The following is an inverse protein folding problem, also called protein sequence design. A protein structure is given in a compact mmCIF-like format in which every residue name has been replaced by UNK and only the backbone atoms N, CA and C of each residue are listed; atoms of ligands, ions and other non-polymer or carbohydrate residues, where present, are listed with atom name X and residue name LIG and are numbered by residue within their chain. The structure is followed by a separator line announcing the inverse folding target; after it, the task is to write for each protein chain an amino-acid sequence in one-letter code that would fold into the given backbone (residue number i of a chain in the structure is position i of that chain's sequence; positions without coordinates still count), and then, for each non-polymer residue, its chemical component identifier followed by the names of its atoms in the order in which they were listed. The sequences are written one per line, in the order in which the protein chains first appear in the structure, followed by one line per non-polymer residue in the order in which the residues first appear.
data_IF_648047597803
#
_entry.id   IF_648047597803
#
_cell.length_a   1.000
_cell.length_b   1.000
_cell.length_c   1.000
_cell.angle_alpha   90.00
_cell.angle_beta   90.00
_cell.angle_gamma   90.00
#
_symmetry.space_group_name_H-M   'P 1'
#
loop_
_entity.id
_entity.type
_entity.pdbx_description
1 polymer ?
#
# COMPACT_ATOMS: atom_id res chain seq x y z
N UNK A 1 42.04 -24.28 43.56
CA UNK A 1 42.31 -24.42 41.85
C UNK A 1 41.62 -22.42 42.19
N UNK A 2 42.49 -21.57 41.97
CA UNK A 2 42.28 -20.00 42.03
C UNK A 2 41.56 -19.68 40.74
N UNK A 3 40.42 -19.32 40.65
CA UNK A 3 39.83 -19.18 39.37
C UNK A 3 40.09 -17.44 39.57
N UNK A 4 40.49 -17.00 38.28
CA UNK A 4 40.71 -15.70 38.11
C UNK A 4 39.94 -15.35 37.18
N UNK A 5 39.12 -14.28 38.10
CA UNK A 5 38.17 -13.61 37.56
C UNK A 5 39.00 -12.58 36.34
N UNK A 6 38.63 -12.92 34.72
CA UNK A 6 39.44 -11.47 34.28
C UNK A 6 37.86 -10.80 34.13
N UNK A 7 37.88 -9.66 34.75
CA UNK A 7 37.59 -8.35 34.32
C UNK A 7 37.61 -7.58 33.44
N UNK A 8 36.31 -7.32 32.25
CA UNK A 8 36.66 -5.94 31.33
C UNK A 8 37.18 -5.00 32.04
N UNK A 9 37.90 -3.73 31.36
CA UNK A 9 38.46 -3.08 32.09
C UNK A 9 37.05 -1.83 31.75
N UNK A 10 37.39 -0.80 32.82
CA UNK A 10 36.23 0.93 32.15
C UNK A 10 36.56 1.36 31.29
N UNK A 11 37.86 1.40 30.64
CA UNK A 11 38.21 2.15 29.45
C UNK A 11 37.51 0.92 27.87
N UNK A 12 37.40 -0.56 28.01
CA UNK A 12 37.73 -1.43 26.83
C UNK A 12 35.38 -1.47 27.13
N UNK A 13 35.21 -1.30 28.45
CA UNK A 13 33.31 -0.84 28.07
C UNK A 13 33.19 0.62 27.44
N UNK A 14 34.21 1.60 27.68
CA UNK A 14 33.53 2.57 27.41
C UNK A 14 33.65 2.71 25.43
N UNK A 15 34.76 2.25 24.99
CA UNK A 15 35.14 1.67 23.91
C UNK A 15 34.25 1.19 22.98
N UNK A 16 33.74 -0.13 23.79
CA UNK A 16 32.92 -0.82 22.76
C UNK A 16 31.31 -0.28 22.88
N UNK A 17 31.29 0.95 24.13
CA UNK A 17 30.06 1.54 23.78
C UNK A 17 29.99 2.69 22.51
N UNK A 18 30.81 3.34 22.68
CA UNK A 18 31.53 4.31 21.45
C UNK A 18 31.36 3.67 20.19
N UNK A 19 31.77 2.60 19.81
CA UNK A 19 31.64 1.78 18.86
C UNK A 19 30.16 1.28 18.31
N UNK A 20 29.53 0.85 19.34
CA UNK A 20 28.14 0.76 19.30
C UNK A 20 27.37 2.26 18.96
N UNK A 21 27.43 2.73 19.30
CA UNK A 21 26.34 3.72 18.88
C UNK A 21 26.86 4.57 17.88
N UNK A 22 28.39 4.72 17.34
CA UNK A 22 28.60 4.86 15.80
C UNK A 22 27.83 3.89 15.15
N UNK A 23 28.22 2.65 15.05
CA UNK A 23 26.96 1.46 14.63
C UNK A 23 25.71 1.70 14.63
N UNK A 24 25.18 2.10 15.42
CA UNK A 24 23.66 2.23 15.85
C UNK A 24 22.91 3.19 15.15
N UNK A 25 23.59 4.37 15.00
CA UNK A 25 23.61 5.86 14.47
C UNK A 25 23.53 5.54 12.70
N UNK A 26 24.02 4.76 11.76
CA UNK A 26 24.26 4.44 10.43
C UNK A 26 23.15 2.97 10.64
N UNK A 27 22.68 1.81 11.45
CA UNK A 27 22.02 0.83 11.18
C UNK A 27 20.66 1.34 11.24
N UNK A 28 20.28 1.94 12.48
CA UNK A 28 18.95 2.24 12.62
C UNK A 28 18.32 3.46 11.78
N UNK A 29 18.45 4.40 10.89
CA UNK A 29 17.74 4.74 9.72
C UNK A 29 17.68 3.94 8.96
N UNK A 30 18.57 3.16 8.34
CA UNK A 30 18.54 2.47 7.16
C UNK A 30 17.41 1.62 7.19
N UNK A 31 17.31 0.73 8.51
CA UNK A 31 16.16 -0.21 8.90
C UNK A 31 15.01 0.10 8.67
N UNK A 32 14.90 1.69 9.20
CA UNK A 32 13.37 2.46 8.76
C UNK A 32 13.02 2.64 7.66
N UNK A 33 14.19 3.02 6.54
CA UNK A 33 13.70 2.90 5.71
C UNK A 33 12.87 1.38 4.48
N UNK A 34 13.84 0.43 5.18
CA UNK A 34 13.49 -0.83 4.50
C UNK A 34 12.36 -0.96 4.91
N UNK A 35 11.77 -0.84 6.38
CA UNK A 35 10.45 -1.12 7.03
C UNK A 35 9.29 -0.14 6.17
N UNK A 36 9.77 1.02 5.90
CA UNK A 36 9.00 1.94 5.43
C UNK A 36 8.58 1.48 3.69
N UNK A 37 9.31 1.28 3.10
CA UNK A 37 9.47 0.72 1.86
C UNK A 37 8.55 -0.54 1.28
N UNK A 38 8.67 -1.38 2.75
CA UNK A 38 8.10 -2.72 2.65
C UNK A 38 6.52 -2.07 2.56
N UNK A 39 6.35 -1.64 3.85
CA UNK A 39 4.81 -1.33 4.13
C UNK A 39 3.90 -0.73 2.85
N UNK A 40 4.83 0.61 2.26
CA UNK A 40 4.40 0.89 0.35
C UNK A 40 4.15 -0.02 -0.27
N UNK A 41 5.14 -0.88 -0.38
CA UNK A 41 4.95 -1.99 -1.71
C UNK A 41 3.83 -2.76 -1.09
N UNK A 42 3.61 -3.19 -0.16
CA UNK A 42 2.55 -4.02 0.52
C UNK A 42 1.09 -3.73 0.15
N UNK A 43 1.00 -1.79 0.66
CA UNK A 43 -0.50 -1.44 0.43
C UNK A 43 -0.20 -1.83 -1.23
N UNK A 44 0.41 -0.80 -1.82
CA UNK A 44 0.08 -1.04 -3.39
C UNK A 44 -0.11 -2.42 -4.06
N UNK A 45 0.37 -3.25 -3.24
CA UNK A 45 0.35 -4.70 -3.64
C UNK A 45 -1.00 -5.41 -3.62
N UNK A 46 -1.45 -4.82 -2.35
CA UNK A 46 -3.03 -5.59 -1.93
C UNK A 46 -4.15 -4.31 -3.29
N UNK A 47 -3.53 -2.99 -3.45
CA UNK A 47 -4.65 -1.98 -4.23
C UNK A 47 -4.36 -3.07 -5.72
N UNK A 48 -3.43 -3.49 -6.31
CA UNK A 48 -3.49 -4.31 -7.66
C UNK A 48 -3.98 -5.48 -7.06
N UNK A 49 -3.95 -6.04 -6.53
CA UNK A 49 -4.89 -7.26 -6.54
C UNK A 49 -5.98 -7.41 -6.40
N UNK A 50 -6.93 -6.49 -5.91
CA UNK A 50 -7.79 -5.95 -5.78
C UNK A 50 -8.42 -5.69 -7.50
N UNK A 51 -7.21 -4.46 -8.06
CA UNK A 51 -8.29 -4.22 -9.62
C UNK A 51 -7.85 -5.45 -10.44
N UNK A 52 -6.89 -6.22 -10.14
CA UNK A 52 -6.56 -7.39 -11.11
C UNK A 52 -8.01 -8.29 -10.87
N UNK A 53 -8.11 -8.73 -10.27
CA UNK A 53 -9.45 -9.05 -9.33
C UNK A 53 -10.75 -8.42 -9.76
N UNK A 54 -11.08 -7.29 -9.67
CA UNK A 54 -12.19 -6.72 -10.63
C UNK A 54 -12.44 -6.93 -12.22
N UNK A 55 -11.19 -6.89 -12.83
CA UNK A 55 -10.96 -7.10 -14.19
C UNK A 55 -11.47 -8.07 -14.38
N UNK A 56 -10.48 -9.30 -13.81
CA UNK A 56 -10.89 -10.76 -13.66
C UNK A 56 -12.31 -11.16 -13.87
N UNK A 57 -13.05 -10.62 -12.60
CA UNK A 57 -13.85 -11.01 -12.22
C UNK A 57 -15.24 -10.36 -13.71
N UNK A 58 -14.43 -8.93 -13.86
CA UNK A 58 -15.43 -8.10 -14.94
C UNK A 58 -15.82 -9.63 -16.60
N UNK A 59 -14.41 -9.48 -16.83
CA UNK A 59 -14.58 -10.59 -18.08
C UNK A 59 -15.03 -11.53 -17.37
N UNK A 60 -15.15 -12.31 -16.71
CA UNK A 60 -15.35 -14.20 -16.14
C UNK A 60 -17.06 -13.63 -16.26
N UNK A 61 -17.29 -12.82 -15.46
CA UNK A 61 -19.11 -12.58 -15.37
C UNK A 61 -19.68 -11.97 -16.44
N UNK A 62 -18.79 -11.64 -17.56
CA UNK A 62 -19.37 -10.87 -18.74
C UNK A 62 -20.12 -9.79 -18.04
N UNK A 63 -19.95 -8.99 -17.09
CA UNK A 63 -20.86 -7.61 -16.30
C UNK A 63 -19.89 -6.89 -15.83
N UNK A 64 -19.88 -5.87 -15.86
CA UNK A 64 -19.32 -4.63 -15.00
C UNK A 64 -18.90 -5.05 -13.71
N UNK A 65 -17.65 -4.50 -13.07
CA UNK A 65 -17.08 -5.22 -11.37
C UNK A 65 -16.40 -4.14 -11.47
N UNK A 66 -16.61 -3.20 -10.41
CA UNK A 66 -16.19 -2.35 -9.21
C UNK A 66 -15.01 -2.32 -8.45
N UNK A 67 -14.16 -1.65 -8.28
CA UNK A 67 -13.49 -1.45 -7.19
C UNK A 67 -13.56 0.32 -6.12
N UNK A 68 -13.87 0.20 -5.40
CA UNK A 68 -14.63 0.88 -4.60
C UNK A 68 -13.84 0.80 -3.03
N UNK A 69 -14.00 2.73 -2.78
CA UNK A 69 -13.85 2.54 -1.21
C UNK A 69 -14.89 2.41 -0.61
N UNK A 70 -15.10 1.98 0.63
CA UNK A 70 -16.16 1.30 1.52
C UNK A 70 -15.89 1.45 3.24
N UNK A 71 -16.82 2.31 4.04
CA UNK A 71 -16.91 2.49 5.11
C UNK A 71 -18.05 1.34 6.12
N UNK A 72 -18.33 0.35 5.10
CA UNK A 72 -19.47 -0.77 5.58
C UNK A 72 -19.49 -1.92 5.20
N UNK A 73 -17.92 -2.37 4.42
CA UNK A 73 -17.53 -3.30 3.63
C UNK A 73 -18.86 -4.04 2.99
N UNK A 74 -19.73 -3.31 1.94
CA UNK A 74 -20.80 -3.65 1.70
C UNK A 74 -21.32 -2.59 0.54
N UNK A 75 -21.03 -1.34 0.50
CA UNK A 75 -21.55 -0.58 -0.40
C UNK A 75 -20.16 0.83 -0.60
N UNK A 76 -20.50 1.07 -1.76
CA UNK A 76 -19.80 2.38 -2.61
C UNK A 76 -19.96 3.28 -2.06
N UNK A 77 -19.64 3.50 -0.71
CA UNK A 77 -19.65 5.25 0.23
C UNK A 77 -18.61 6.06 0.59
N UNK A 78 -17.39 5.48 0.89
CA UNK A 78 -16.17 5.84 0.95
C UNK A 78 -15.37 6.63 0.16
N UNK A 79 -14.31 6.83 0.47
CA UNK A 79 -13.36 7.59 0.06
C UNK A 79 -12.15 7.36 -0.60
N UNK A 80 -11.45 7.71 -1.21
CA UNK A 80 -9.78 7.03 -1.40
C UNK A 80 -8.93 7.91 -0.72
N UNK A 81 -9.10 7.63 0.39
CA UNK A 81 -8.02 8.86 0.92
C UNK A 81 -7.29 8.34 1.99
N UNK A 82 -7.47 7.13 2.75
CA UNK A 82 -6.24 5.73 3.18
C UNK A 82 -7.41 5.38 4.50
N UNK A 83 -8.34 6.32 4.89
CA UNK A 83 -9.28 6.23 6.48
C UNK A 83 -10.12 4.83 5.72
N UNK A 84 -10.48 4.01 4.74
CA UNK A 84 -11.62 3.41 4.83
C UNK A 84 -10.74 2.11 3.93
N UNK A 85 -11.53 1.29 4.19
CA UNK A 85 -11.18 -0.14 3.28
C UNK A 85 -11.43 0.03 1.97
N UNK A 86 -11.41 -0.72 1.08
CA UNK A 86 -12.23 -0.79 -0.28
C UNK A 86 -12.64 -2.53 0.13
N UNK A 87 -13.47 -2.53 -1.42
CA UNK A 87 -13.97 -3.83 -1.81
C UNK A 87 -14.30 -4.04 -3.46
N UNK A 88 -14.33 -4.85 -3.64
CA UNK A 88 -14.58 -5.58 -5.05
C UNK A 88 -15.74 -6.06 -5.32
N UNK A 89 -17.06 -5.71 -5.72
CA UNK A 89 -18.38 -5.86 -6.06
C UNK A 89 -18.77 -5.48 -7.14
N UNK A 90 -19.48 -6.29 -8.03
CA UNK A 90 -20.68 -6.29 -8.90
C UNK A 90 -21.14 -5.06 -9.34
N UNK A 91 -21.15 -3.99 -10.65
CA UNK A 91 -21.54 -3.11 -10.49
C UNK A 91 -23.45 -3.06 -10.65
N UNK A 92 -24.05 -3.99 -9.88
CA UNK A 92 -25.34 -4.08 -9.85
C UNK A 92 -26.07 -3.72 -8.83
N UNK A 93 -26.92 -3.71 -9.13
CA UNK A 93 -28.33 -3.28 -7.78
C UNK A 93 -28.12 -4.61 -7.20
N UNK A 94 -28.01 -4.52 -5.41
CA UNK A 94 -28.37 -5.37 -4.59
C UNK A 94 -26.94 -6.53 -4.41
N UNK A 95 -26.42 -6.55 -5.45
CA UNK A 95 -24.80 -7.16 -5.43
C UNK A 95 -24.23 -7.40 -3.83
N UNK A 96 -23.71 -8.15 -3.73
CA UNK A 96 -22.91 -8.95 -2.44
C UNK A 96 -21.23 -8.30 -2.72
N UNK A 97 -20.14 -8.08 -1.81
CA UNK A 97 -18.80 -7.74 -2.24
C UNK A 97 -18.49 -9.41 -2.59
N UNK A 98 -17.51 -9.72 -3.95
CA UNK A 98 -16.42 -10.62 -3.99
C UNK A 98 -15.48 -10.40 -3.15
N UNK A 99 -14.82 -9.70 -2.34
CA UNK A 99 -14.10 -9.30 -1.49
C UNK A 99 -13.69 -7.92 -1.07
N UNK A 100 -13.40 -7.94 0.26
CA UNK A 100 -13.09 -7.26 0.94
C UNK A 100 -11.58 -6.94 1.38
N UNK A 101 -11.34 -5.61 1.28
CA UNK A 101 -9.87 -4.85 2.21
C UNK A 101 -10.07 -4.23 3.64
N UNK A 102 -9.95 -4.53 3.78
CA UNK A 102 -9.90 -3.24 5.80
C UNK A 102 -8.81 -2.52 5.25
N UNK A 103 -9.42 -1.26 6.39
CA UNK A 103 -9.18 0.08 5.88
C UNK A 103 -7.20 -0.06 6.61
N UNK A 104 -6.25 0.19 5.80
CA UNK A 104 -5.21 0.48 6.09
C UNK A 104 -4.62 0.91 7.46
N UNK A 105 -3.41 1.20 7.26
CA UNK A 105 -2.92 1.90 9.10
C UNK A 105 -3.60 3.16 8.79
N UNK A 106 -3.37 3.86 9.87
CA UNK A 106 -4.15 5.54 9.95
C UNK A 106 -2.71 6.35 9.47
N UNK A 107 -1.65 5.64 9.27
CA UNK A 107 -0.70 6.74 8.54
C UNK A 107 -0.50 6.63 6.97
N UNK A 108 -1.17 5.74 6.56
CA UNK A 108 -1.51 5.32 4.83
C UNK A 108 -2.20 6.77 4.28
N UNK A 109 -1.85 6.94 3.24
CA UNK A 109 -2.32 8.10 2.72
C UNK A 109 -2.36 7.59 1.50
N UNK A 110 -4.00 7.65 0.41
CA UNK A 110 -3.94 7.57 -0.94
C UNK A 110 -4.34 8.70 -1.72
N UNK A 111 -4.26 8.74 -3.22
CA UNK A 111 -4.95 9.81 -3.65
C UNK A 111 -5.29 9.49 -4.98
N UNK A 112 -6.26 9.78 -5.18
CA UNK A 112 -7.01 9.50 -6.69
C UNK A 112 -6.75 10.78 -7.51
N UNK A 113 -6.22 10.49 -9.20
CA UNK A 113 -5.80 11.68 -9.58
C UNK A 113 -6.47 11.10 -11.20
N UNK A 114 -7.05 11.79 -11.78
CA UNK A 114 -7.80 11.60 -13.37
C UNK A 114 -9.25 11.46 -13.28
N UNK A 115 -9.76 10.15 -13.26
CA UNK A 115 -11.35 9.77 -13.79
C UNK A 115 -11.07 9.80 -11.79
N UNK A 116 -11.95 10.45 -11.15
CA UNK A 116 -12.31 10.39 -9.76
C UNK A 116 -13.23 9.25 -9.18
N UNK A 117 -13.54 9.01 -8.42
CA UNK A 117 -14.54 7.71 -7.88
C UNK A 117 -14.70 6.17 -7.62
N UNK A 118 -15.29 5.32 -8.07
CA UNK A 118 -14.76 4.01 -8.24
C UNK A 118 -14.63 4.00 -9.43
N UNK A 119 -13.26 2.85 -9.29
CA UNK A 119 -12.68 2.22 -10.73
C UNK A 119 -13.73 1.39 -11.22
N UNK A 120 -14.50 1.11 -12.02
CA UNK A 120 -15.15 0.37 -13.01
C UNK A 120 -14.29 -0.31 -14.26
N UNK A 121 -14.89 -1.91 -13.96
CA UNK A 121 -14.13 -2.33 -15.16
C UNK A 121 -15.03 -3.18 -15.91
N UNK A 122 -15.47 -3.25 -17.13
CA UNK A 122 -16.56 -3.38 -18.15
C UNK A 122 -16.56 -4.90 -18.25
N UNK A 123 -16.90 -5.91 -19.09
CA UNK A 123 -16.87 -7.67 -19.54
C UNK A 123 -16.06 -7.34 -20.51
N UNK A 124 -15.48 -6.62 -21.20
CA UNK A 124 -13.88 -6.56 -21.76
C UNK A 124 -12.69 -6.79 -20.90
N UNK A 125 -12.58 -5.97 -19.77
CA UNK A 125 -11.64 -5.42 -18.66
C UNK A 125 -11.42 -4.64 -18.88
N UNK A 126 -11.75 -3.32 -19.73
CA UNK A 126 -11.90 -1.91 -19.97
C UNK A 126 -12.28 -0.82 -18.82
N UNK A 127 -11.42 0.08 -18.50
CA UNK A 127 -11.86 0.98 -17.69
C UNK A 127 -13.21 1.45 -18.27
N UNK A 128 -14.23 1.91 -17.67
CA UNK A 128 -16.00 2.86 -17.98
C UNK A 128 -15.50 4.22 -17.67
N UNK A 129 -14.82 4.63 -16.52
CA UNK A 129 -14.66 5.69 -16.07
C UNK A 129 -13.23 6.48 -16.96
N UNK A 130 -12.61 6.10 -17.39
CA UNK A 130 -11.50 6.73 -18.02
C UNK A 130 -10.29 6.21 -17.01
N UNK A 131 -8.86 6.97 -17.94
CA UNK A 131 -7.87 6.13 -17.16
C UNK A 131 -7.57 7.44 -16.12
N UNK A 132 -6.96 6.15 -14.84
CA UNK A 132 -7.40 7.03 -13.24
C UNK A 132 -5.81 6.44 -12.61
N UNK A 133 -5.14 7.21 -11.72
CA UNK A 133 -4.32 7.15 -11.22
C UNK A 133 -4.45 7.26 -9.62
N UNK A 134 -3.92 5.74 -8.71
CA UNK A 134 -4.07 5.74 -7.34
C UNK A 134 -2.49 6.06 -6.86
N UNK A 135 -2.33 6.77 -6.32
CA UNK A 135 -1.10 7.45 -5.26
C UNK A 135 -1.11 6.81 -4.05
N UNK A 136 -0.23 6.02 -3.53
CA UNK A 136 -0.10 5.78 -1.95
C UNK A 136 1.57 6.27 -1.38
N UNK A 137 1.26 6.49 -0.27
CA UNK A 137 2.32 7.10 0.50
C UNK A 137 1.80 6.68 1.93
N UNK A 138 3.05 6.96 3.22
CA UNK A 138 2.66 6.74 4.32
C UNK A 138 2.88 8.34 5.14
N UNK A 139 2.97 8.38 5.69
CA UNK A 139 3.08 9.79 6.73
C UNK A 139 4.64 9.99 7.33
N UNK A 140 5.18 10.68 6.94
CA UNK A 140 6.72 10.71 7.10
C UNK A 140 7.97 10.01 5.70
N UNK A 141 7.33 9.57 5.03
CA UNK A 141 7.65 9.24 3.48
C UNK A 141 8.85 10.53 3.25
N UNK A 142 9.86 9.89 2.60
CA UNK A 142 11.09 10.11 2.45
C UNK A 142 11.52 9.33 0.81
N UNK A 143 12.47 9.98 0.17
CA UNK A 143 12.94 9.72 -1.32
C UNK A 143 12.09 8.90 -2.07
N UNK A 144 12.23 7.91 -2.65
CA UNK A 144 11.43 7.02 -3.61
C UNK A 144 10.08 6.19 -2.93
N UNK A 145 9.52 6.09 -1.71
CA UNK A 145 9.37 5.37 -0.93
C UNK A 145 7.54 5.29 -1.13
N UNK A 146 6.95 6.74 -2.34
CA UNK A 146 5.86 6.57 -2.95
C UNK A 146 5.65 5.38 -3.92
N UNK A 147 4.41 5.31 -3.70
CA UNK A 147 3.75 4.56 -5.21
C UNK A 147 2.21 5.20 -5.92
N UNK A 148 2.71 4.78 -7.25
CA UNK A 148 1.85 5.76 -8.43
C UNK A 148 1.22 4.17 -8.82
N UNK A 149 -0.38 3.84 -9.30
CA UNK A 149 -0.38 2.97 -9.60
C UNK A 149 -1.51 3.28 -10.71
N UNK A 150 -1.22 3.17 -12.27
CA UNK A 150 -1.59 3.58 -13.39
C UNK A 150 -2.72 2.91 -13.80
N UNK A 151 -3.72 3.09 -14.14
CA UNK A 151 -4.60 2.41 -14.60
C UNK A 151 -5.16 2.68 -16.07
N UNK A 152 -4.95 2.36 -17.32
CA UNK A 152 -5.10 2.85 -18.23
C UNK A 152 -6.79 2.97 -19.04
N UNK A 153 -6.86 3.31 -20.34
CA UNK A 153 -8.49 3.49 -20.38
C UNK A 153 -8.48 1.86 -20.64
N UNK A 154 -7.45 0.98 -21.15
CA UNK A 154 -7.44 -0.83 -21.86
C UNK A 154 -7.85 -1.35 -20.93
N UNK A 155 -7.49 -0.83 -19.20
CA UNK A 155 -7.62 -1.60 -18.00
C UNK A 155 -6.15 -2.20 -17.43
N UNK A 156 -5.26 -1.53 -18.15
CA UNK A 156 -3.54 -2.21 -18.15
C UNK A 156 -3.45 -1.59 -16.41
N UNK A 157 -2.59 -2.53 -15.88
CA UNK A 157 -2.66 -1.86 -14.37
C UNK A 157 -0.98 -1.70 -14.09
N UNK A 158 -0.59 -0.57 -13.94
CA UNK A 158 1.14 -0.46 -13.56
C UNK A 158 1.26 0.15 -12.42
N UNK A 159 2.21 -0.73 -11.60
CA UNK A 159 2.75 0.32 -10.16
C UNK A 159 4.06 0.38 -10.30
N UNK A 160 4.27 1.65 -10.31
CA UNK A 160 6.03 1.91 -10.06
C UNK A 160 6.10 2.77 -8.87
N UNK A 161 7.53 2.89 -8.58
CA UNK A 161 8.02 4.18 -7.30
C UNK A 161 7.60 5.77 -7.94
N UNK A 162 7.35 6.54 -7.15
CA UNK A 162 7.67 7.39 -7.25
C UNK A 162 7.94 8.36 -5.77
N UNK A 163 8.55 9.78 -6.02
CA UNK A 163 9.09 10.23 -5.18
C UNK A 163 8.27 10.51 -4.07
N UNK A 164 8.13 10.59 -2.72
CA UNK A 164 7.17 11.30 -1.94
C UNK A 164 7.07 12.78 -2.81
N UNK A 165 5.63 13.48 -1.87
CA UNK A 165 5.86 15.32 -1.83
C UNK A 165 6.51 15.96 -0.69
#
# INVERSE_FOLDING_TARGET
MKHKSSGITLIELLVAIAVLTILLSIGVPSFNNVIQNSRSTALANEIVTALNLARSEAVRRAQDVKVCASTDEATCNGAWDGTSGWIVIPDVAGATPLRVWEAPSASAVIVQAGAAGDIIFDALGELSGGATTLSTRFTGCTGDQARSININASGRINARRVSCP
#
